data_IF_991986941207
#
_entry.id   IF_991986941207
#
_cell.length_a   1.000
_cell.length_b   1.000
_cell.length_c   1.000
_cell.angle_alpha   90.00
_cell.angle_beta   90.00
_cell.angle_gamma   90.00
#
_symmetry.space_group_name_H-M   'P 1'
#
loop_
_entity.id
_entity.type
_entity.pdbx_description
1 polymer ?
#
# COMPACT_ATOMS: atom_id res chain seq x y z
N UNK A 1 6.80 25.99 46.20
CA UNK A 1 6.26 26.75 45.01
C UNK A 1 6.26 25.81 43.92
N UNK A 2 5.18 24.75 43.09
CA UNK A 2 4.88 24.40 42.33
C UNK A 2 4.61 24.96 40.81
N UNK A 3 6.36 24.85 40.02
CA UNK A 3 6.37 25.55 38.51
C UNK A 3 4.85 24.80 37.67
N UNK A 4 3.85 25.59 37.72
CA UNK A 4 3.25 25.37 36.05
C UNK A 4 3.75 25.53 35.36
N UNK A 5 4.29 24.88 34.33
CA UNK A 5 4.62 24.87 33.15
C UNK A 5 3.41 25.12 32.11
N UNK A 6 3.72 25.94 31.42
CA UNK A 6 2.77 25.71 30.72
C UNK A 6 2.60 25.05 29.72
N UNK A 7 0.77 24.45 29.12
CA UNK A 7 0.99 23.47 28.61
C UNK A 7 1.33 23.95 26.98
N UNK A 8 2.40 22.96 26.75
CA UNK A 8 2.63 24.11 24.99
C UNK A 8 1.58 23.07 24.16
N UNK A 9 0.71 23.88 23.43
CA UNK A 9 -0.83 23.70 22.59
C UNK A 9 0.09 23.24 21.31
N UNK A 10 0.04 21.89 21.69
CA UNK A 10 0.38 21.18 20.32
C UNK A 10 -0.06 21.41 18.69
N UNK A 11 0.88 21.94 17.61
CA UNK A 11 -0.07 22.70 16.48
C UNK A 11 -0.55 21.19 15.64
N UNK A 12 -1.40 21.95 15.03
CA UNK A 12 -2.71 21.22 14.83
C UNK A 12 -2.55 20.77 13.29
N UNK A 13 -1.47 20.34 12.90
CA UNK A 13 -1.28 20.35 11.51
C UNK A 13 -1.21 18.69 11.07
N UNK A 14 -1.85 17.76 11.43
CA UNK A 14 -2.37 16.82 10.88
C UNK A 14 -3.49 15.93 10.68
N UNK A 15 -4.58 16.67 10.59
CA UNK A 15 -5.99 16.39 10.18
C UNK A 15 -6.22 15.03 9.46
N UNK A 16 -5.61 15.43 7.83
CA UNK A 16 -6.03 14.91 6.98
C UNK A 16 -5.98 13.93 6.62
N UNK A 17 -5.05 12.89 6.98
CA UNK A 17 -5.42 11.80 6.93
C UNK A 17 -5.70 11.00 8.40
N UNK A 18 -6.86 11.26 9.08
CA UNK A 18 -7.30 10.70 10.22
C UNK A 18 -8.76 10.73 9.95
N UNK A 19 -9.10 10.79 8.98
CA UNK A 19 -10.73 10.59 9.13
C UNK A 19 -11.14 10.13 7.82
N UNK A 20 -10.33 9.83 6.81
CA UNK A 20 -10.65 8.27 5.78
C UNK A 20 -10.98 6.87 6.56
N UNK A 21 -11.90 6.64 7.35
CA UNK A 21 -12.05 5.05 7.93
C UNK A 21 -11.41 4.02 7.33
N UNK A 22 -11.50 2.55 7.59
CA UNK A 22 -11.47 1.88 6.80
C UNK A 22 -12.21 1.66 5.71
N UNK A 23 -13.62 2.00 5.42
CA UNK A 23 -13.98 2.11 4.12
C UNK A 23 -13.41 3.62 3.18
N UNK A 24 -12.64 4.00 3.67
CA UNK A 24 -12.01 5.00 2.84
C UNK A 24 -11.13 4.60 1.79
N UNK A 25 -9.99 3.90 2.01
CA UNK A 25 -9.56 2.65 1.17
C UNK A 25 -9.66 2.11 0.35
N UNK A 26 -11.28 1.52 0.51
CA UNK A 26 -11.74 0.53 -0.20
C UNK A 26 -11.94 0.58 -1.86
N UNK A 27 -12.58 1.61 -2.23
CA UNK A 27 -12.52 2.20 -3.27
C UNK A 27 -11.24 2.86 -3.93
N UNK A 28 -10.28 3.09 -3.25
CA UNK A 28 -8.96 3.02 -3.98
C UNK A 28 -8.00 2.03 -4.00
N UNK A 29 -8.35 0.80 -3.51
CA UNK A 29 -7.98 -0.51 -3.75
C UNK A 29 -8.60 -1.31 -4.46
N UNK A 30 -9.94 -0.91 -4.86
CA UNK A 30 -10.11 -1.24 -5.94
C UNK A 30 -10.09 -0.69 -7.47
N UNK A 31 -10.07 0.56 -7.44
CA UNK A 31 -9.28 1.02 -8.66
C UNK A 31 -8.39 0.81 -8.63
N UNK A 32 -7.05 0.58 -7.89
CA UNK A 32 -6.01 -0.02 -8.19
C UNK A 32 -5.74 -1.20 -8.32
N UNK A 33 -6.62 -2.07 -7.96
CA UNK A 33 -7.02 -3.99 -8.67
C UNK A 33 -7.61 -3.94 -10.20
N UNK A 34 -8.18 -3.02 -10.71
CA UNK A 34 -8.59 -2.44 -11.71
C UNK A 34 -7.64 -1.78 -12.72
N UNK A 35 -7.01 -1.04 -12.62
CA UNK A 35 -5.72 -0.35 -12.85
C UNK A 35 -4.73 -1.00 -13.20
N UNK A 36 -4.33 -2.29 -12.05
CA UNK A 36 -3.42 -3.82 -12.58
C UNK A 36 -4.01 -4.35 -13.41
N UNK A 37 -5.16 -4.78 -13.18
CA UNK A 37 -5.72 -5.68 -14.65
C UNK A 37 -6.11 -5.17 -15.74
N UNK A 38 -5.66 -3.95 -15.65
CA UNK A 38 -5.92 -3.37 -16.95
C UNK A 38 -4.23 -3.66 -17.72
N UNK A 39 -3.36 -3.20 -17.00
CA UNK A 39 -2.16 -2.58 -17.04
C UNK A 39 -1.31 -4.64 -17.18
N UNK A 40 -1.91 -5.55 -16.40
CA UNK A 40 -1.46 -7.26 -16.73
C UNK A 40 -2.36 -7.72 -18.50
N UNK A 41 -3.41 -7.13 -18.17
CA UNK A 41 -3.98 -6.89 -19.90
C UNK A 41 -3.21 -6.53 -20.93
N UNK A 42 -3.14 -5.40 -20.79
CA UNK A 42 -2.22 -4.72 -22.00
C UNK A 42 -0.65 -5.12 -22.49
N UNK A 43 -0.05 -5.39 -21.04
CA UNK A 43 1.33 -6.77 -20.98
C UNK A 43 0.44 -7.95 -21.86
N UNK A 44 0.03 -8.11 -21.59
CA UNK A 44 -0.59 -9.51 -21.96
C UNK A 44 -0.27 -9.74 -23.34
N UNK A 45 -1.65 -8.73 -24.41
CA UNK A 45 -1.49 -8.25 -25.43
C UNK A 45 -0.15 -7.52 -26.32
N UNK A 46 0.15 -7.14 -25.56
CA UNK A 46 2.01 -6.40 -26.09
C UNK A 46 3.06 -7.62 -26.17
N UNK A 47 2.94 -8.77 -25.28
CA UNK A 47 3.60 -9.62 -25.06
C UNK A 47 3.18 -10.48 -26.14
N UNK A 48 1.90 -11.05 -26.51
CA UNK A 48 1.46 -11.58 -27.66
C UNK A 48 1.52 -11.43 -29.43
N UNK A 49 1.61 -10.24 -28.92
CA UNK A 49 1.71 -8.97 -30.20
C UNK A 49 3.20 -9.05 -31.10
N UNK A 50 4.19 -9.33 -29.47
CA UNK A 50 5.61 -8.80 -30.12
C UNK A 50 6.60 -9.89 -31.07
N UNK A 51 6.56 -8.84 -31.96
CA UNK A 51 7.76 -9.51 -32.89
C UNK A 51 9.08 -8.99 -32.81
N UNK A 52 10.21 -10.01 -33.02
CA UNK A 52 11.67 -9.47 -32.76
C UNK A 52 11.33 -8.54 -33.96
N UNK A 53 12.52 -7.16 -33.81
CA UNK A 53 12.66 -6.28 -34.71
C UNK A 53 11.44 -5.33 -35.18
N UNK A 54 10.24 -5.24 -35.18
CA UNK A 54 9.37 -4.63 -35.90
C UNK A 54 8.80 -3.32 -34.26
N UNK A 55 8.90 -3.62 -33.33
CA UNK A 55 8.72 -2.19 -32.55
C UNK A 55 9.10 -1.01 -31.87
N UNK A 56 8.94 -0.41 -32.20
CA UNK A 56 8.90 1.24 -31.68
C UNK A 56 8.33 0.80 -30.37
N UNK A 57 8.60 1.72 -28.99
CA UNK A 57 7.98 1.01 -27.38
C UNK A 57 6.01 1.71 -28.19
N UNK A 58 5.27 1.25 -27.96
CA UNK A 58 3.71 1.83 -27.73
C UNK A 58 3.80 2.79 -26.83
N UNK A 59 3.44 4.17 -27.30
CA UNK A 59 2.77 5.65 -26.19
C UNK A 59 1.68 4.45 -25.56
N UNK A 60 0.93 3.68 -25.70
CA UNK A 60 0.16 3.56 -24.91
C UNK A 60 0.75 2.50 -23.25
N UNK A 61 1.27 1.37 -23.76
CA UNK A 61 2.72 0.96 -22.97
C UNK A 61 2.97 1.60 -22.03
N UNK A 62 3.52 2.41 -22.66
CA UNK A 62 4.86 3.85 -22.16
C UNK A 62 3.89 4.58 -20.91
N UNK A 63 2.88 5.04 -21.13
CA UNK A 63 1.81 5.62 -20.16
C UNK A 63 0.96 4.71 -19.05
N UNK A 64 1.00 3.31 -19.46
CA UNK A 64 0.60 2.73 -18.22
C UNK A 64 1.89 2.33 -17.48
N UNK A 65 3.01 1.87 -17.97
CA UNK A 65 4.13 1.66 -16.98
C UNK A 65 4.35 2.98 -15.80
N UNK A 66 4.44 4.16 -17.07
CA UNK A 66 4.35 5.44 -16.12
C UNK A 66 3.33 5.89 -14.80
N UNK A 67 2.15 5.11 -14.81
CA UNK A 67 1.45 5.08 -14.18
C UNK A 67 1.32 3.82 -13.04
N UNK A 68 1.47 2.90 -13.41
CA UNK A 68 1.76 1.99 -12.19
C UNK A 68 3.08 2.08 -11.56
N UNK A 69 3.66 3.00 -11.46
CA UNK A 69 4.92 3.26 -10.35
C UNK A 69 4.63 3.95 -9.51
N UNK A 70 3.97 4.95 -9.23
CA UNK A 70 3.53 5.95 -8.13
C UNK A 70 2.32 5.61 -7.33
N UNK A 71 2.03 4.69 -8.22
CA UNK A 71 0.52 3.59 -7.48
C UNK A 71 1.12 2.76 -6.51
N UNK A 72 2.18 2.51 -7.44
CA UNK A 72 2.88 0.57 -6.54
C UNK A 72 3.78 1.47 -5.37
N UNK A 73 4.00 2.87 -5.57
CA UNK A 73 4.79 3.61 -4.04
C UNK A 73 3.79 3.67 -3.04
N UNK A 74 2.73 4.35 -3.84
CA UNK A 74 1.13 4.47 -2.54
C UNK A 74 1.00 3.42 -2.04
N UNK A 75 0.82 2.14 -2.47
CA UNK A 75 0.56 0.80 -2.00
C UNK A 75 1.42 0.79 -0.88
N UNK A 76 2.85 0.53 -0.76
CA UNK A 76 3.98 0.29 -0.26
C UNK A 76 3.78 1.41 0.96
N UNK A 77 3.28 2.57 0.57
CA UNK A 77 3.84 3.31 1.88
C UNK A 77 2.09 2.97 2.54
N UNK A 78 1.11 2.82 2.57
CA UNK A 78 -0.32 2.58 3.06
C UNK A 78 0.12 1.03 3.64
N UNK A 79 0.65 0.36 2.81
CA UNK A 79 0.73 -1.27 3.62
C UNK A 79 1.59 -1.10 4.74
N UNK A 80 2.70 -0.42 4.71
CA UNK A 80 3.61 -0.19 5.86
C UNK A 80 3.08 0.47 6.73
N UNK A 81 2.26 1.35 6.82
CA UNK A 81 1.43 2.24 7.61
C UNK A 81 0.54 1.61 8.35
N UNK A 82 -0.41 0.29 7.63
CA UNK A 82 -1.53 -0.37 8.06
C UNK A 82 -0.31 -1.88 9.02
N UNK A 83 0.32 -2.29 8.56
CA UNK A 83 1.01 -3.25 9.16
C UNK A 83 2.01 -2.67 10.71
N UNK A 84 2.36 -1.53 10.98
CA UNK A 84 2.63 -0.67 11.67
C UNK A 84 1.38 -0.80 13.06
N UNK A 85 -0.17 -0.24 12.41
CA UNK A 85 -1.16 0.04 12.95
C UNK A 85 -1.75 -1.33 13.63
N UNK A 86 -1.20 -2.29 12.73
CA UNK A 86 -1.15 -3.93 12.98
C UNK A 86 -0.27 -4.30 14.37
N UNK A 87 0.60 -3.57 14.72
CA UNK A 87 2.11 -3.86 15.45
C UNK A 87 2.71 -5.29 14.96
N UNK A 88 2.74 -5.46 13.75
CA UNK A 88 3.48 -5.90 13.09
C UNK A 88 4.66 -4.94 11.98
N UNK A 89 6.04 -5.79 11.66
CA UNK A 89 7.27 -4.83 11.41
C UNK A 89 6.51 -4.35 10.27
N UNK A 90 7.37 -3.92 9.28
CA UNK A 90 6.90 -2.76 7.61
C UNK A 90 7.62 -4.24 6.87
N UNK A 91 8.40 -4.87 6.98
CA UNK A 91 9.53 -5.59 5.86
C UNK A 91 8.66 -7.07 5.36
N UNK A 92 7.66 -7.25 6.04
CA UNK A 92 6.69 -8.21 5.58
C UNK A 92 5.98 -6.89 3.66
N UNK A 93 6.05 -6.68 3.33
CA UNK A 93 5.77 -5.66 2.55
C UNK A 93 7.13 -5.62 1.28
N UNK A 94 8.39 -6.14 1.60
CA UNK A 94 9.43 -6.18 0.58
C UNK A 94 9.06 -7.54 0.58
N UNK A 95 8.77 -8.29 0.95
CA UNK A 95 8.06 -9.72 -0.07
C UNK A 95 7.64 -9.75 -1.14
N UNK A 96 6.76 -8.45 -1.47
CA UNK A 96 6.03 -8.82 -3.07
C UNK A 96 7.14 -8.12 -3.78
N UNK A 97 8.01 -6.83 -3.05
CA UNK A 97 9.12 -6.27 -4.06
C UNK A 97 9.92 -7.21 -4.21
N UNK A 98 10.17 -7.94 -3.57
CA UNK A 98 11.67 -8.84 -4.07
C UNK A 98 10.72 -9.93 -5.02
N UNK A 99 9.62 -10.02 -5.19
CA UNK A 99 9.20 -11.79 -5.94
C UNK A 99 9.22 -10.70 -7.14
N UNK A 100 8.35 -9.26 -7.41
CA UNK A 100 8.52 -8.34 -8.78
C UNK A 100 9.97 -8.01 -8.93
N UNK A 101 11.07 -7.78 -7.95
CA UNK A 101 12.38 -7.89 -8.32
C UNK A 101 13.25 -9.03 -9.42
N UNK A 102 12.97 -10.36 -8.15
CA UNK A 102 13.23 -11.39 -8.50
C UNK A 102 13.05 -11.61 -10.55
N UNK A 103 11.37 -11.13 -10.40
CA UNK A 103 11.10 -11.69 -11.90
C UNK A 103 11.51 -10.93 -12.66
N UNK A 104 11.86 -9.59 -12.49
CA UNK A 104 12.73 -8.54 -13.57
C UNK A 104 13.58 -8.70 -13.59
N UNK A 105 14.71 -9.39 -13.35
CA UNK A 105 16.17 -10.24 -13.37
C UNK A 105 16.28 -11.42 -13.88
N UNK A 106 15.88 -12.29 -13.44
CA UNK A 106 15.77 -13.40 -14.22
C UNK A 106 15.66 -13.54 -15.63
N UNK A 107 16.03 -13.85 -16.50
CA UNK A 107 15.68 -14.01 -18.00
C UNK A 107 15.36 -15.54 -17.83
N UNK A 108 13.94 -15.73 -17.79
CA UNK A 108 13.55 -16.90 -17.55
C UNK A 108 13.08 -17.09 -19.22
N UNK A 109 12.86 -18.44 -19.06
CA UNK A 109 12.44 -19.22 -20.37
C UNK A 109 11.11 -18.92 -20.54
N UNK A 110 9.92 -18.58 -21.74
CA UNK A 110 8.74 -18.06 -22.12
C UNK A 110 7.31 -18.78 -21.39
N UNK A 111 7.57 -19.95 -21.05
CA UNK A 111 7.06 -21.05 -20.01
C UNK A 111 6.60 -20.57 -18.61
N UNK A 112 8.40 -19.90 -18.16
CA UNK A 112 8.27 -19.85 -16.86
C UNK A 112 7.84 -18.01 -16.40
N UNK A 113 8.24 -17.32 -17.65
CA UNK A 113 7.35 -16.22 -17.83
C UNK A 113 6.01 -15.97 -17.97
N UNK A 114 5.31 -16.81 -18.75
CA UNK A 114 3.88 -16.92 -18.22
C UNK A 114 3.63 -17.56 -17.36
N UNK A 115 3.86 -18.74 -16.56
CA UNK A 115 3.98 -19.10 -15.23
C UNK A 115 3.97 -18.23 -14.11
N UNK A 116 4.82 -16.76 -14.68
CA UNK A 116 4.57 -15.64 -13.88
C UNK A 116 3.59 -14.84 -13.85
N UNK A 117 2.84 -14.52 -14.74
CA UNK A 117 1.76 -14.13 -14.93
C UNK A 117 1.07 -13.98 -13.75
N UNK A 118 1.00 -15.27 -13.37
CA UNK A 118 0.39 -15.77 -12.34
C UNK A 118 0.41 -15.69 -11.26
N UNK A 119 1.63 -15.44 -10.69
CA UNK A 119 2.60 -14.69 -9.42
C UNK A 119 2.24 -13.61 -9.44
N UNK A 120 1.55 -12.47 -10.23
CA UNK A 120 1.62 -11.25 -9.97
C UNK A 120 -0.30 -11.09 -8.99
N UNK A 121 -0.90 -11.72 -9.04
CA UNK A 121 -1.77 -11.89 -8.15
C UNK A 121 -2.09 -12.39 -6.77
N UNK A 122 -0.82 -12.96 -6.48
CA UNK A 122 -0.38 -13.94 -5.60
C UNK A 122 0.24 -12.62 -4.22
N UNK A 123 1.07 -11.58 -5.40
CA UNK A 123 1.35 -10.53 -5.00
C UNK A 123 0.46 -9.46 -4.05
N UNK A 124 -0.92 -9.79 -4.89
CA UNK A 124 -1.99 -8.53 -5.07
C UNK A 124 -2.50 -9.00 -3.70
N UNK A 125 -2.78 -10.59 -3.18
CA UNK A 125 -3.85 -10.68 -2.35
C UNK A 125 -2.83 -10.55 -1.16
N UNK A 126 -1.16 -10.40 -0.91
CA UNK A 126 -0.85 -10.24 0.21
C UNK A 126 -1.25 -8.98 0.43
N UNK A 127 -1.16 -7.68 -0.56
CA UNK A 127 -1.11 -6.25 -0.22
C UNK A 127 -3.32 -5.93 0.53
N UNK A 128 -3.70 -6.88 -0.34
CA UNK A 128 -5.41 -6.84 0.39
C UNK A 128 -5.28 -7.01 1.54
N UNK A 129 -5.11 -8.76 1.90
CA UNK A 129 -4.72 -9.18 3.38
C UNK A 129 -4.38 -7.89 4.24
N UNK A 130 -3.35 -7.32 3.89
CA UNK A 130 -2.17 -6.16 4.99
C UNK A 130 -3.57 -5.12 4.82
N UNK A 131 -4.08 -4.53 4.18
CA UNK A 131 -5.23 -3.82 3.77
C UNK A 131 -6.16 -3.99 4.74
N UNK A 132 -6.69 -5.54 4.66
CA UNK A 132 -7.93 -5.61 5.34
C UNK A 132 -7.17 -6.52 6.63
N UNK A 133 -5.92 -6.26 7.43
CA UNK A 133 -5.24 -6.36 8.75
C UNK A 133 -6.09 -5.72 9.99
N UNK A 134 -6.79 -6.31 11.08
CA UNK A 134 -7.56 -5.36 12.03
C UNK A 134 -6.32 -4.34 12.86
N UNK A 135 -6.37 -3.27 13.24
CA UNK A 135 -5.59 -2.67 14.35
C UNK A 135 -5.24 -2.91 15.43
N UNK A 136 -4.07 -3.62 16.45
CA UNK A 136 -4.10 -3.89 17.69
C UNK A 136 -4.82 -2.50 18.64
N UNK A 137 -5.43 -3.23 19.02
CA UNK A 137 -6.49 -2.10 20.54
C UNK A 137 -5.00 -1.89 21.89
N UNK A 138 -5.26 -0.64 21.97
CA UNK A 138 -4.12 0.00 22.87
C UNK A 138 -2.43 0.53 22.91
N UNK A 139 -2.13 1.03 23.22
CA UNK A 139 -0.83 1.84 23.05
C UNK A 139 -0.29 0.86 21.61
N UNK A 140 0.14 1.43 20.57
CA UNK A 140 1.09 1.26 19.83
C UNK A 140 2.55 1.48 19.97
N UNK A 141 3.64 0.65 19.65
CA UNK A 141 4.76 0.76 19.82
C UNK A 141 5.71 1.57 18.86
N UNK A 142 4.80 2.27 17.79
CA UNK A 142 5.11 2.80 16.72
C UNK A 142 4.65 4.05 16.34
N UNK A 143 3.55 4.70 17.84
CA UNK A 143 2.98 5.85 17.90
C UNK A 143 1.56 5.47 18.25
N UNK A 144 1.27 7.02 18.38
CA UNK A 144 -0.48 6.87 19.24
C UNK A 144 -1.36 6.07 18.39
N UNK A 145 -2.85 5.50 19.62
CA UNK A 145 -2.97 4.71 19.25
C UNK A 145 -4.17 5.56 18.22
N UNK A 146 -4.19 4.34 17.01
CA UNK A 146 -5.18 5.09 15.75
C UNK A 146 -6.85 5.15 16.93
N UNK A 147 -7.29 3.78 17.70
CA UNK A 147 -8.76 3.97 17.54
C UNK A 147 -8.81 4.16 19.12
N UNK A 148 -7.97 4.87 20.12
CA UNK A 148 -8.54 5.15 21.44
C UNK A 148 -8.42 6.75 21.62
N UNK A 149 -8.44 7.85 20.41
CA UNK A 149 -8.28 9.08 21.03
C UNK A 149 -9.46 9.56 21.24
N UNK A 150 -10.52 9.04 21.01
CA UNK A 150 -11.98 9.21 21.25
C UNK A 150 -11.91 8.59 22.79
N UNK A 151 -11.56 7.21 23.22
CA UNK A 151 -11.78 6.95 24.67
C UNK A 151 -10.47 7.76 25.20
N UNK A 152 -9.56 7.72 25.52
CA UNK A 152 -8.19 8.65 26.03
C UNK A 152 -8.91 10.23 25.97
N UNK A 153 -9.06 11.00 25.12
CA UNK A 153 -10.07 12.15 25.21
C UNK A 153 -11.60 11.98 26.29
N UNK A 154 -12.01 11.09 26.88
CA UNK A 154 -13.22 10.69 27.74
C UNK A 154 -12.40 10.75 28.72
N UNK A 155 -11.40 9.53 28.81
CA UNK A 155 -10.50 9.59 29.94
C UNK A 155 -9.96 10.92 30.68
N UNK A 156 -9.54 11.55 29.72
CA UNK A 156 -9.02 13.01 30.23
C UNK A 156 -9.90 13.88 30.23
N UNK A 157 -11.00 14.12 30.29
CA UNK A 157 -12.26 14.72 30.80
C UNK A 157 -12.64 14.61 32.55
N UNK A 158 -12.17 15.25 33.24
CA UNK A 158 -12.81 15.27 35.00
C UNK A 158 -14.32 15.47 34.52
N UNK A 159 -15.24 14.44 35.18
CA UNK A 159 -16.54 14.48 35.93
C UNK A 159 -16.05 16.11 36.33
N UNK A 160 -16.89 17.06 35.64
CA UNK A 160 -16.92 18.73 35.90
C UNK A 160 -18.42 18.63 36.24
#
# INVERSE_FOLDING_TARGET
>A
MPDSSPAQSAPARRRFFSRLGRRGYLPWLLLFLLADCLNSWALWDYFHSWTPGTQEPDMLHTVMQSLLLPSTLFLIVMSIRRLRDAAHSGWWVLAPIVCLFVQSIISLPEDVFQAMAYTHPGAWILFIAIALMQSTPGPNKYGPAPLNRRAARNEEAPEA
#
